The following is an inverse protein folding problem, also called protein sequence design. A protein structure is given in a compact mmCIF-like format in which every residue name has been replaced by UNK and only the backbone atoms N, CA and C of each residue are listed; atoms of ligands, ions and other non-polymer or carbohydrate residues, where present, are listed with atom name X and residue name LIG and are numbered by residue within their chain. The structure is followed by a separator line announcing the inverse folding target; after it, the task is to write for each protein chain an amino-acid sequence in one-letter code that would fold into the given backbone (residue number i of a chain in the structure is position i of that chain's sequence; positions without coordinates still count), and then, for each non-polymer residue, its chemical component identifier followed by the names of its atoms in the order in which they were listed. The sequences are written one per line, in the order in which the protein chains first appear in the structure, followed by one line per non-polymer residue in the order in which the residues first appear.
data_IF_138678923364
#
_entry.id   IF_138678923364
#
_cell.length_a   1.000
_cell.length_b   1.000
_cell.length_c   1.000
_cell.angle_alpha   90.00
_cell.angle_beta   90.00
_cell.angle_gamma   90.00
#
_symmetry.space_group_name_H-M   'P 1'
#
loop_
_entity.id
_entity.type
_entity.pdbx_description
1 polymer ?
#
# COMPACT_ATOMS: atom_id res chain seq x y z
N UNK A 1 37.14 -3.25 -7.23
CA UNK A 1 37.55 -2.41 -8.34
C UNK A 1 38.91 -1.59 -7.95
N UNK A 2 39.57 -1.81 -8.95
CA UNK A 2 40.89 -0.86 -8.80
C UNK A 2 40.68 0.77 -8.74
N UNK A 3 41.14 1.46 -8.25
CA UNK A 3 40.96 2.90 -8.12
C UNK A 3 42.27 3.43 -7.86
N UNK A 4 43.06 3.59 -8.81
CA UNK A 4 44.34 4.01 -8.35
C UNK A 4 45.03 3.08 -7.93
N UNK A 5 45.28 3.88 -6.87
CA UNK A 5 46.25 3.10 -5.29
C UNK A 5 45.18 2.54 -4.61
N UNK A 6 43.97 2.52 -4.69
CA UNK A 6 42.94 2.05 -3.78
C UNK A 6 41.98 0.89 -4.30
N UNK A 7 41.21 0.76 -3.75
CA UNK A 7 40.34 -0.74 -4.04
C UNK A 7 38.83 -0.13 -3.65
N UNK A 8 37.76 0.15 -4.50
CA UNK A 8 36.17 -0.12 -4.12
C UNK A 8 36.32 -1.26 -3.57
N UNK A 9 35.30 -1.64 -2.63
CA UNK A 9 34.81 -2.77 -1.96
C UNK A 9 33.07 -3.12 -2.65
N UNK A 10 32.91 -3.95 -3.71
CA UNK A 10 31.72 -4.29 -4.17
C UNK A 10 31.12 -5.32 -3.50
N UNK A 11 31.93 -6.03 -3.03
CA UNK A 11 31.23 -7.07 -2.03
C UNK A 11 31.31 -8.01 -1.28
N UNK A 12 31.57 -8.34 0.03
CA UNK A 12 32.03 -8.62 1.40
C UNK A 12 31.98 -8.08 2.44
N UNK A 13 31.42 -7.10 2.33
CA UNK A 13 30.72 -5.97 4.05
C UNK A 13 31.44 -7.03 5.43
N UNK A 14 30.23 -7.54 5.31
CA UNK A 14 30.81 -8.96 6.55
C UNK A 14 31.88 -9.77 6.36
N UNK A 15 32.87 -9.88 5.71
CA UNK A 15 33.91 -10.60 5.78
C UNK A 15 35.08 -9.44 5.84
N UNK A 16 34.49 -8.18 5.41
CA UNK A 16 35.97 -7.27 6.08
C UNK A 16 35.75 -7.07 7.16
N UNK A 17 33.98 -6.72 7.83
CA UNK A 17 34.01 -6.19 8.96
C UNK A 17 34.16 -7.97 9.89
N UNK A 18 34.21 -8.88 9.72
CA UNK A 18 34.96 -10.04 10.42
C UNK A 18 36.45 -10.27 10.66
N UNK A 19 37.01 -9.48 9.68
CA UNK A 19 38.50 -9.98 9.61
C UNK A 19 39.09 -8.48 10.57
N UNK A 20 38.46 -7.24 10.22
CA UNK A 20 38.54 -5.97 10.93
C UNK A 20 38.71 -6.36 12.54
N UNK A 21 37.35 -7.06 12.95
CA UNK A 21 37.17 -7.89 14.31
C UNK A 21 38.18 -8.62 15.13
N UNK A 22 38.82 -9.42 13.77
CA UNK A 22 40.01 -10.39 14.54
C UNK A 22 41.23 -10.08 13.94
N UNK A 23 41.79 -8.18 13.61
CA UNK A 23 42.85 -7.63 13.65
C UNK A 23 43.85 -8.33 12.72
N UNK A 24 42.84 -8.39 11.31
CA UNK A 24 43.62 -9.21 10.43
C UNK A 24 44.06 -7.96 9.53
N UNK A 25 45.58 -7.37 8.76
CA UNK A 25 45.95 -6.74 7.91
C UNK A 25 45.38 -6.97 6.56
N UNK A 26 45.14 -7.87 6.22
CA UNK A 26 44.60 -8.39 5.10
C UNK A 26 43.84 -9.22 4.68
N UNK A 27 43.07 -8.81 3.71
CA UNK A 27 41.74 -9.85 3.25
C UNK A 27 42.25 -10.57 2.27
N UNK A 28 41.26 -11.73 1.57
CA UNK A 28 41.55 -12.31 0.17
C UNK A 28 40.54 -11.56 -0.39
N UNK A 29 40.65 -11.00 -2.11
CA UNK A 29 39.87 -10.06 -2.70
C UNK A 29 39.95 -10.70 -3.95
N UNK A 30 39.09 -10.74 -4.53
CA UNK A 30 38.80 -10.90 -5.92
C UNK A 30 39.32 -9.20 -6.93
N UNK A 31 40.02 -9.11 -7.71
CA UNK A 31 40.43 -8.13 -8.33
C UNK A 31 39.74 -8.04 -9.53
N UNK A 32 38.91 -7.18 -9.44
CA UNK A 32 38.34 -6.71 -11.07
C UNK A 32 38.65 -5.64 -11.77
N UNK A 33 38.58 -5.23 -13.05
CA UNK A 33 39.21 -4.12 -13.65
C UNK A 33 37.49 -4.27 -14.24
N UNK A 34 36.88 -3.23 -13.90
CA UNK A 34 35.57 -2.54 -14.49
C UNK A 34 35.83 -0.77 -14.32
N UNK A 35 34.54 -0.48 -14.58
CA UNK A 35 34.39 0.96 -14.22
C UNK A 35 33.70 1.39 -12.98
N UNK A 36 33.21 2.26 -12.76
CA UNK A 36 32.70 2.82 -11.60
C UNK A 36 31.51 1.86 -11.48
N UNK A 37 30.50 2.26 -12.79
CA UNK A 37 29.17 2.18 -13.14
C UNK A 37 28.88 0.27 -12.97
N UNK A 38 29.97 -0.05 -13.22
CA UNK A 38 29.69 -1.42 -13.65
C UNK A 38 30.19 -2.06 -12.33
N UNK A 39 31.17 -1.58 -11.34
CA UNK A 39 30.96 -2.12 -10.22
C UNK A 39 29.48 -1.89 -9.17
N UNK A 40 28.61 -0.60 -9.69
CA UNK A 40 28.06 -0.15 -8.86
C UNK A 40 26.76 -1.29 -9.56
N UNK A 41 26.43 -1.45 -10.79
CA UNK A 41 25.67 -2.62 -10.77
C UNK A 41 25.75 -3.62 -10.53
N UNK A 42 26.69 -4.77 -10.17
CA UNK A 42 27.45 -5.45 -9.64
C UNK A 42 27.19 -5.61 -8.43
N UNK A 43 27.54 -4.62 -7.78
CA UNK A 43 26.85 -4.59 -5.98
C UNK A 43 25.48 -4.63 -6.11
N UNK A 44 24.49 -3.45 -6.76
CA UNK A 44 22.83 -3.53 -6.60
C UNK A 44 22.64 -4.84 -6.87
N UNK A 45 22.93 -5.99 -7.83
CA UNK A 45 22.66 -6.90 -8.02
C UNK A 45 22.58 -7.86 -7.19
N UNK A 46 23.49 -7.63 -6.51
CA UNK A 46 24.19 -8.88 -5.52
C UNK A 46 23.09 -8.26 -3.81
N UNK A 47 23.42 -7.47 -3.45
CA UNK A 47 22.54 -6.89 -2.68
C UNK A 47 21.00 -6.77 -3.02
N UNK A 48 20.15 -6.78 -4.25
CA UNK A 48 19.45 -6.94 -3.94
C UNK A 48 18.12 -8.40 -4.23
N UNK A 49 19.18 -9.41 -4.92
CA UNK A 49 18.91 -10.92 -4.75
C UNK A 49 19.48 -11.53 -3.78
N UNK A 50 19.87 -10.63 -2.47
CA UNK A 50 19.33 -11.34 -0.93
C UNK A 50 18.01 -11.79 -0.55
N UNK A 51 18.22 -12.68 -0.11
CA UNK A 51 16.96 -13.86 0.12
C UNK A 51 16.00 -13.01 1.32
N UNK A 52 16.50 -11.89 2.07
CA UNK A 52 15.54 -11.55 2.89
C UNK A 52 14.80 -10.62 2.68
N UNK A 53 15.38 -8.86 1.58
CA UNK A 53 14.51 -7.87 1.51
C UNK A 53 12.84 -7.81 1.74
N UNK A 54 12.75 -7.49 2.33
CA UNK A 54 10.94 -6.48 3.20
C UNK A 54 11.02 -6.23 1.23
N UNK A 55 9.58 -5.95 0.77
CA UNK A 55 8.88 -5.12 -0.14
C UNK A 55 9.40 -3.95 -0.28
N UNK A 56 9.38 -3.50 1.42
CA UNK A 56 9.55 -1.98 0.89
C UNK A 56 11.22 -1.45 1.24
N UNK A 57 11.76 -2.12 1.45
CA UNK A 57 13.40 -2.33 1.15
C UNK A 57 13.85 -2.80 -0.36
N UNK A 58 13.13 -3.52 -0.91
CA UNK A 58 13.05 -3.96 -2.49
C UNK A 58 13.10 -2.58 -3.07
N UNK A 59 12.07 -1.97 -2.71
CA UNK A 59 11.66 -0.56 -3.57
C UNK A 59 12.67 0.56 -3.07
N UNK A 60 13.15 0.26 -1.79
CA UNK A 60 14.04 1.25 -1.60
C UNK A 60 15.34 1.22 -1.79
N UNK A 61 15.65 -0.01 -2.76
CA UNK A 61 16.61 -0.25 -3.06
C UNK A 61 16.81 0.05 -4.80
N UNK A 62 15.66 -0.55 -5.19
CA UNK A 62 14.87 0.24 -6.79
C UNK A 62 15.31 1.66 -7.03
N UNK A 63 14.69 2.58 -6.08
CA UNK A 63 14.60 3.94 -6.08
C UNK A 63 16.46 4.64 -5.52
N UNK A 64 16.52 4.23 -5.09
CA UNK A 64 18.24 4.55 -5.09
C UNK A 64 18.86 4.17 -6.46
N UNK A 65 18.81 3.05 -6.95
CA UNK A 65 19.16 2.82 -8.43
C UNK A 65 18.97 3.63 -9.46
N UNK A 66 17.59 3.90 -9.56
CA UNK A 66 17.00 5.13 -10.19
C UNK A 66 17.56 6.60 -9.86
N UNK A 67 17.72 6.99 -8.71
CA UNK A 67 18.05 8.46 -8.23
C UNK A 67 19.67 8.30 -8.64
N UNK A 68 20.52 7.45 -8.59
CA UNK A 68 21.89 7.22 -8.22
C UNK A 68 22.23 6.89 -9.92
N UNK A 69 21.65 7.27 -10.95
CA UNK A 69 21.81 6.25 -12.43
C UNK A 69 22.64 5.30 -12.62
N UNK A 70 22.38 4.47 -11.54
CA UNK A 70 22.79 2.97 -11.95
C UNK A 70 22.32 2.23 -13.07
N UNK A 71 21.24 2.15 -13.15
CA UNK A 71 20.18 1.48 -14.13
C UNK A 71 19.54 2.33 -14.76
N UNK A 72 19.08 2.09 -15.88
CA UNK A 72 17.63 2.71 -16.21
C UNK A 72 16.77 1.63 -15.69
N UNK A 73 15.37 2.34 -15.71
CA UNK A 73 14.22 1.55 -15.70
C UNK A 73 13.91 0.46 -16.23
N UNK A 74 14.41 0.49 -17.80
CA UNK A 74 14.30 -0.26 -18.87
C UNK A 74 15.35 -1.79 -18.55
N UNK A 75 17.03 -1.70 -17.96
CA UNK A 75 17.86 -2.18 -17.94
C UNK A 75 17.59 -2.72 -16.19
N UNK A 76 16.49 -2.26 -15.63
CA UNK A 76 15.89 -2.87 -14.26
C UNK A 76 15.10 -4.11 -14.45
N UNK A 77 14.03 -3.62 -15.52
CA UNK A 77 13.00 -4.23 -15.68
C UNK A 77 12.86 -5.79 -16.21
N UNK A 78 14.16 -5.85 -17.06
CA UNK A 78 15.46 -6.56 -18.01
C UNK A 78 15.82 -7.48 -17.13
N UNK A 79 16.51 -6.68 -16.36
CA UNK A 79 17.47 -7.94 -15.39
C UNK A 79 16.71 -8.70 -14.57
N UNK A 80 15.55 -7.79 -14.19
CA UNK A 80 14.75 -8.52 -12.63
C UNK A 80 13.88 -9.32 -13.49
N UNK A 81 13.56 -9.40 -14.61
CA UNK A 81 12.53 -10.14 -15.82
C UNK A 81 11.14 -9.72 -14.80
N UNK A 82 11.07 -8.65 -14.99
CA UNK A 82 9.75 -7.94 -14.59
C UNK A 82 9.11 -6.69 -15.76
N UNK A 83 7.95 -5.99 -15.66
CA UNK A 83 7.66 -5.53 -16.41
C UNK A 83 8.17 -3.99 -15.92
N UNK A 84 8.42 -2.80 -16.89
CA UNK A 84 8.51 -1.76 -16.58
C UNK A 84 7.71 -1.09 -15.25
N UNK A 85 6.27 -1.18 -15.52
CA UNK A 85 5.39 -1.18 -14.70
C UNK A 85 5.22 -1.38 -13.35
N UNK A 86 6.08 -3.04 -13.56
CA UNK A 86 6.11 -3.07 -11.54
C UNK A 86 7.51 -2.45 -11.28
N UNK A 87 8.43 -2.28 -11.84
CA UNK A 87 9.55 -1.52 -11.36
C UNK A 87 9.03 0.27 -11.07
N UNK A 88 8.33 0.65 -11.74
CA UNK A 88 7.55 1.92 -11.63
C UNK A 88 6.93 2.14 -10.19
N UNK A 89 6.10 0.57 -10.28
CA UNK A 89 5.26 0.89 -8.98
C UNK A 89 5.97 0.50 -7.74
N UNK A 90 6.80 -0.28 -7.79
CA UNK A 90 8.10 -0.25 -6.97
C UNK A 90 8.67 0.91 -6.39
N UNK A 91 9.39 1.28 -7.37
CA UNK A 91 9.92 2.68 -6.64
C UNK A 91 8.58 3.93 -6.38
N UNK A 92 7.65 3.99 -6.84
CA UNK A 92 6.48 4.60 -6.24
C UNK A 92 6.09 4.61 -4.97
N UNK A 93 6.28 3.09 -3.99
CA UNK A 93 6.20 2.44 -2.96
C UNK A 93 6.87 3.58 -1.80
N UNK A 94 7.78 3.97 -2.06
CA UNK A 94 8.82 4.95 -1.48
C UNK A 94 7.86 6.09 -0.57
N UNK A 95 6.92 6.53 -1.48
CA UNK A 95 6.55 8.08 -1.26
C UNK A 95 4.82 7.38 -0.86
N UNK A 96 4.90 6.34 -0.53
CA UNK A 96 3.44 5.95 0.61
C UNK A 96 3.61 6.25 2.14
N UNK A 97 2.18 6.89 2.55
CA UNK A 97 1.81 7.01 3.45
C UNK A 97 3.01 6.03 4.47
N UNK A 98 3.36 6.30 5.67
CA UNK A 98 4.63 5.60 6.70
C UNK A 98 3.71 4.76 7.59
N UNK A 99 2.34 5.00 7.48
CA UNK A 99 1.34 3.59 7.94
C UNK A 99 1.35 2.49 7.10
N UNK A 100 1.23 2.96 5.77
CA UNK A 100 0.76 1.57 4.65
C UNK A 100 1.96 1.12 4.74
N UNK A 101 3.48 1.93 4.76
CA UNK A 101 5.03 1.25 4.43
C UNK A 101 5.12 0.35 5.69
N UNK A 102 4.34 0.48 6.96
CA UNK A 102 4.51 -0.03 7.93
C UNK A 102 3.96 -1.60 8.13
N UNK A 103 2.90 -1.27 7.38
CA UNK A 103 2.05 -2.49 7.89
C UNK A 103 1.99 -3.61 6.53
N UNK A 104 2.79 -2.83 5.50
CA UNK A 104 4.00 -4.02 4.16
C UNK A 104 5.00 -4.17 5.11
N UNK A 105 5.48 -4.19 5.49
CA UNK A 105 7.24 -4.52 6.09
C UNK A 105 6.49 -5.54 7.11
N UNK A 106 5.49 -5.33 8.18
CA UNK A 106 4.72 -6.02 9.02
C UNK A 106 4.42 -7.33 8.34
N UNK A 107 4.47 -7.50 7.01
CA UNK A 107 3.39 -8.42 6.28
C UNK A 107 1.73 -8.70 6.82
N UNK A 108 1.52 -7.72 7.07
CA UNK A 108 -0.21 -7.32 7.36
C UNK A 108 -1.19 -7.27 6.34
N UNK A 109 -0.22 -6.57 5.51
CA UNK A 109 -1.05 -6.15 4.24
C UNK A 109 -0.28 -6.83 2.70
N UNK A 110 -0.72 -6.95 1.81
CA UNK A 110 0.01 -7.28 0.33
C UNK A 110 0.12 -6.02 -0.05
N UNK A 111 1.05 -5.50 -1.21
CA UNK A 111 1.47 -4.73 -1.47
C UNK A 111 0.42 -4.31 -2.61
N UNK A 112 0.12 -5.27 -2.83
CA UNK A 112 -1.02 -4.64 -3.72
C UNK A 112 -2.65 -3.85 -3.63
N UNK A 113 -2.91 -4.38 -1.97
CA UNK A 113 -3.81 -4.20 -1.53
C UNK A 113 -3.92 -3.03 -0.58
N UNK A 114 -2.48 -2.54 -0.03
CA UNK A 114 -2.12 -1.04 0.36
C UNK A 114 -1.69 -0.32 -1.00
N UNK A 115 -1.39 -0.62 -1.88
CA UNK A 115 -1.39 0.35 -3.14
C UNK A 115 -2.72 0.89 -3.16
N UNK A 116 -3.86 0.18 -3.44
CA UNK A 116 -5.11 1.72 -3.38
C UNK A 116 -5.64 2.12 -2.07
N UNK A 117 -5.13 1.57 -0.79
CA UNK A 117 -5.25 2.67 0.59
C UNK A 117 -4.51 3.73 0.32
N UNK A 118 -3.32 3.62 0.11
CA UNK A 118 -1.88 5.06 -0.27
C UNK A 118 -2.76 6.18 -1.39
N UNK A 119 -3.26 5.90 -1.96
CA UNK A 119 -3.93 6.19 -2.74
C UNK A 119 -5.62 7.64 -2.16
N UNK A 120 -5.42 6.94 -1.01
CA UNK A 120 -6.72 7.66 -0.24
C UNK A 120 -6.13 8.92 0.63
N UNK A 121 -6.57 10.04 0.23
CA UNK A 121 -5.69 10.95 0.31
C UNK A 121 -6.25 12.16 2.35
N UNK A 122 -7.05 11.10 2.41
CA UNK A 122 -8.01 11.34 4.18
C UNK A 122 -6.99 10.52 4.57
N UNK A 123 -6.43 11.14 5.93
CA UNK A 123 -5.26 10.22 6.62
C UNK A 123 -6.22 9.71 7.71
N UNK A 124 -7.13 10.30 7.58
CA UNK A 124 -8.25 9.20 8.98
C UNK A 124 -9.16 8.66 8.49
N UNK A 125 -9.79 8.19 6.93
CA UNK A 125 -10.38 7.62 6.39
C UNK A 125 -8.98 6.48 5.66
N UNK A 126 -8.17 6.76 5.50
CA UNK A 126 -7.10 6.19 5.60
C UNK A 126 -6.72 4.77 6.45
N UNK A 127 -6.66 5.61 7.62
CA UNK A 127 -6.82 4.63 8.48
C UNK A 127 -7.44 3.99 9.48
N UNK A 128 -8.65 4.44 8.95
CA UNK A 128 -9.52 3.38 8.92
C UNK A 128 -10.14 2.60 8.43
N UNK A 129 -9.31 2.46 7.05
CA UNK A 129 -9.59 1.52 5.80
C UNK A 129 -8.41 0.54 6.41
N UNK A 130 -6.93 0.78 6.63
CA UNK A 130 -6.06 -0.06 6.75
C UNK A 130 -6.21 -0.75 8.01
N UNK A 131 -6.87 -0.40 8.67
CA UNK A 131 -7.23 -1.12 10.33
C UNK A 131 -8.11 -2.43 9.60
N UNK A 132 -9.47 -1.93 8.82
CA UNK A 132 -9.83 -2.70 8.35
C UNK A 132 -9.40 -3.97 7.52
N UNK A 133 -8.26 -3.56 6.39
CA UNK A 133 -7.66 -4.18 5.96
C UNK A 133 -7.12 -5.38 6.63
N UNK A 134 -6.36 -4.89 7.25
CA UNK A 134 -5.79 -5.99 8.20
C UNK A 134 -6.18 -6.82 9.68
N UNK A 135 -7.16 -6.35 9.99
CA UNK A 135 -7.96 -7.35 10.72
C UNK A 135 -9.23 -8.74 10.09
N UNK A 136 -9.44 -7.91 8.59
CA UNK A 136 -10.36 -8.84 8.04
C UNK A 136 -9.35 -9.21 6.84
N UNK A 137 -8.50 -9.21 6.40
CA UNK A 137 -7.57 -9.46 5.95
C UNK A 137 -8.11 -9.33 4.10
N UNK A 138 -8.42 -7.98 4.04
CA UNK A 138 -8.79 -7.52 2.92
C UNK A 138 -7.78 -7.65 1.26
N UNK A 139 -8.64 -8.37 0.44
CA UNK A 139 -7.80 -8.37 -0.88
C UNK A 139 -7.74 -7.00 -1.41
N UNK A 140 -6.65 -7.11 -3.13
CA UNK A 140 -6.55 -6.04 -3.42
C UNK A 140 -7.93 -5.38 -4.31
N UNK A 141 -8.57 -6.56 -4.48
CA UNK A 141 -9.76 -6.19 -5.28
C UNK A 141 -11.22 -5.44 -4.24
N UNK A 142 -10.96 -5.84 -2.82
CA UNK A 142 -11.82 -5.34 -1.99
C UNK A 142 -11.26 -3.82 -1.67
N UNK A 143 -9.59 -3.52 -1.41
CA UNK A 143 -9.56 -2.54 -1.08
C UNK A 143 -9.88 -1.83 -2.49
N UNK A 144 -9.58 -2.26 -3.44
CA UNK A 144 -10.19 -1.11 -4.76
C UNK A 144 -11.47 -0.51 -4.78
N UNK A 145 -12.27 -1.60 -4.26
CA UNK A 145 -14.11 -1.10 -4.21
C UNK A 145 -14.43 -0.34 -2.72
N UNK A 146 -13.39 -0.29 -1.88
CA UNK A 146 -13.47 0.88 -0.87
C UNK A 146 -13.51 2.19 -1.49
N UNK A 147 -12.07 1.96 -2.33
CA UNK A 147 -11.37 3.62 -2.63
C UNK A 147 -12.62 4.06 -3.60
N UNK A 148 -12.89 3.16 -4.30
CA UNK A 148 -14.11 3.50 -5.34
C UNK A 148 -15.24 3.97 -4.72
N UNK A 149 -15.49 3.31 -4.08
CA UNK A 149 -17.14 4.11 -2.84
C UNK A 149 -16.53 5.40 -2.28
N UNK A 150 -14.92 5.74 -1.74
CA UNK A 150 -14.69 6.74 -0.91
C UNK A 150 -14.70 8.01 -2.61
N UNK A 151 -14.05 7.83 -3.64
CA UNK A 151 -13.96 8.78 -4.61
C UNK A 151 -15.55 9.37 -5.14
N UNK A 152 -16.10 8.38 -4.89
CA UNK A 152 -17.88 8.26 -5.28
C UNK A 152 -18.62 9.47 -4.31
N UNK A 153 -18.24 9.42 -2.95
CA UNK A 153 -18.81 9.78 -2.06
C UNK A 153 -18.39 11.25 -1.77
N UNK A 154 -17.18 11.51 -2.59
CA UNK A 154 -16.64 12.65 -2.31
C UNK A 154 -17.45 13.54 -3.26
N UNK A 155 -17.73 15.18 -3.00
CA UNK A 155 -18.21 15.97 -3.56
C UNK A 155 -17.24 16.19 -4.83
N UNK A 156 -17.70 16.54 -5.89
CA UNK A 156 -16.66 17.31 -7.01
C UNK A 156 -16.34 18.34 -6.63
N UNK A 157 -14.59 18.40 -7.22
CA UNK A 157 -13.71 19.67 -6.36
C UNK A 157 -14.46 21.03 -6.73
N UNK A 158 -15.31 20.49 -8.60
CA UNK A 158 -15.84 22.28 -8.50
C UNK A 158 -17.40 22.34 -7.68
N UNK A 159 -17.63 21.47 -6.80
CA UNK A 159 -18.76 22.18 -6.19
C UNK A 159 -18.14 22.22 -4.90
N UNK A 160 -16.78 21.80 -4.26
CA UNK A 160 -15.90 22.59 -3.15
C UNK A 160 -15.52 24.11 -3.50
N UNK A 161 -15.58 24.16 -4.56
CA UNK A 161 -15.01 25.38 -5.04
C UNK A 161 -15.77 26.74 -5.61
N UNK A 162 -17.00 26.42 -6.15
CA UNK A 162 -18.19 27.38 -6.17
C UNK A 162 -18.59 27.80 -4.97
N UNK A 163 -18.86 29.50 -5.04
CA UNK A 163 -19.82 29.88 -4.03
C UNK A 163 -21.14 29.22 -3.79
N UNK A 164 -21.69 28.97 -3.02
CA UNK A 164 -22.49 28.43 -1.81
C UNK A 164 -23.75 29.47 -3.00
N UNK A 165 -24.30 28.07 -3.27
CA UNK A 165 -25.45 28.80 -4.66
C UNK A 165 -26.36 29.90 -3.50
N UNK A 166 -26.55 31.67 -3.57
CA UNK A 166 -27.92 31.82 -3.13
C UNK A 166 -29.08 31.46 -3.28
N UNK A 167 -29.11 30.76 -1.68
CA UNK A 167 -30.73 30.02 -1.82
C UNK A 167 -31.49 29.97 -0.31
N UNK A 168 -32.42 29.59 -0.24
CA UNK A 168 -32.38 28.94 1.21
C UNK A 168 -31.95 27.93 1.56
N UNK A 169 -31.08 27.93 2.12
CA UNK A 169 -30.32 27.03 3.13
C UNK A 169 -31.77 26.52 4.50
N UNK A 170 -32.05 25.66 4.04
CA UNK A 170 -32.67 25.22 4.93
C UNK A 170 -32.68 25.28 6.12
N UNK A 171 -33.46 26.01 7.34
CA UNK A 171 -32.61 26.18 8.61
C UNK A 171 -32.37 24.93 9.32
N UNK A 172 -32.62 23.68 8.84
CA UNK A 172 -32.17 22.40 9.77
C UNK A 172 -31.93 21.68 8.28
N UNK A 173 -30.60 21.06 8.52
CA UNK A 173 -30.17 19.82 7.70
C UNK A 173 -30.92 18.80 7.47
N UNK A 174 -31.53 18.81 5.97
CA UNK A 174 -32.39 17.52 5.72
C UNK A 174 -31.67 16.73 5.94
N UNK A 175 -31.94 15.88 6.95
CA UNK A 175 -31.10 14.18 7.20
C UNK A 175 -32.28 13.03 6.25
N UNK A 176 -31.40 12.32 5.65
CA UNK A 176 -31.51 11.36 4.57
C UNK A 176 -32.34 10.06 5.38
N UNK A 177 -33.53 9.65 5.29
CA UNK A 177 -34.38 8.68 5.71
C UNK A 177 -34.07 7.34 5.25
N UNK A 178 -33.74 5.53 5.97
CA UNK A 178 -33.60 4.61 5.49
C UNK A 178 -33.94 3.46 6.46
N UNK A 179 -34.69 2.42 5.53
CA UNK A 179 -35.66 1.83 6.47
C UNK A 179 -34.47 0.59 7.24
N UNK A 180 -34.45 0.65 8.64
CA UNK A 180 -33.61 -0.24 9.70
C UNK A 180 -33.88 -1.94 8.91
N UNK A 181 -32.63 -2.22 8.88
CA UNK A 181 -32.52 -3.42 8.26
C UNK A 181 -33.33 -4.69 9.03
N UNK A 182 -33.90 -4.36 10.12
CA UNK A 182 -34.15 -5.40 10.73
C UNK A 182 -35.71 -5.26 11.54
N UNK A 183 -35.80 -4.43 11.73
CA UNK A 183 -37.93 -3.78 11.86
C UNK A 183 -37.98 -3.59 10.35
N UNK A 184 -37.44 -3.06 9.90
CA UNK A 184 -37.97 -2.35 8.40
C UNK A 184 -38.74 -0.86 8.70
N UNK A 185 -38.99 -0.38 9.81
CA UNK A 185 -39.79 0.75 9.92
C UNK A 185 -38.16 2.16 9.55
N UNK A 186 -38.91 3.12 8.70
CA UNK A 186 -37.91 4.20 8.36
C UNK A 186 -37.92 4.99 9.60
N UNK A 187 -36.13 5.07 9.91
CA UNK A 187 -35.31 5.88 10.49
C UNK A 187 -34.85 7.07 10.06
N UNK A 188 -34.42 8.17 10.80
CA UNK A 188 -33.53 9.46 10.08
C UNK A 188 -32.09 8.38 10.06
N UNK A 189 -31.23 8.50 9.01
CA UNK A 189 -29.76 8.20 9.40
C UNK A 189 -28.99 8.35 10.32
N UNK A 190 -29.25 9.16 11.10
CA UNK A 190 -28.70 9.72 12.18
C UNK A 190 -28.89 9.03 13.43
N UNK A 191 -29.74 8.42 13.13
CA UNK A 191 -30.87 7.49 14.16
C UNK A 191 -30.15 5.68 14.10
N UNK A 192 -29.63 6.10 12.42
CA UNK A 192 -29.63 3.95 12.45
C UNK A 192 -27.92 4.25 13.12
N UNK A 193 -27.63 2.81 13.49
CA UNK A 193 -26.43 2.24 13.69
C UNK A 193 -25.91 1.37 12.45
N UNK A 194 -24.87 1.65 11.82
CA UNK A 194 -23.71 0.94 10.80
C UNK A 194 -22.94 -0.03 11.43
N UNK A 195 -23.42 -1.20 10.79
CA UNK A 195 -22.65 -2.50 10.90
C UNK A 195 -21.77 -3.07 9.81
N UNK A 196 -20.45 -2.79 9.79
CA UNK A 196 -20.26 -3.50 8.58
C UNK A 196 -19.83 -5.04 8.59
N UNK A 197 -20.67 -5.60 7.97
CA UNK A 197 -20.53 -6.77 7.06
C UNK A 197 -20.31 -7.53 5.92
N UNK A 198 -20.00 -8.42 5.86
CA UNK A 198 -19.76 -8.75 4.55
C UNK A 198 -20.82 -9.40 3.72
N UNK A 199 -20.65 -9.56 2.43
CA UNK A 199 -22.53 -9.92 1.41
C UNK A 199 -22.56 -11.32 2.03
N UNK A 200 -21.80 -12.08 2.25
CA UNK A 200 -22.76 -13.37 2.91
C UNK A 200 -23.63 -12.92 4.20
N UNK A 201 -22.99 -12.73 4.83
CA UNK A 201 -23.68 -12.34 6.32
C UNK A 201 -24.85 -11.17 6.46
N UNK A 202 -24.73 -10.40 5.11
CA UNK A 202 -25.79 -9.64 5.03
C UNK A 202 -27.17 -10.52 4.40
N UNK A 203 -26.47 -11.36 3.27
CA UNK A 203 -27.51 -11.72 2.72
C UNK A 203 -28.20 -13.02 3.74
N UNK A 204 -27.71 -13.23 4.62
CA UNK A 204 -28.00 -14.43 5.73
C UNK A 204 -29.18 -13.48 6.57
N UNK A 205 -28.45 -12.47 6.96
CA UNK A 205 -29.61 -11.71 7.87
C UNK A 205 -30.59 -11.39 7.49
N UNK A 206 -30.94 -10.94 5.65
CA UNK A 206 -31.69 -10.54 5.24
C UNK A 206 -33.19 -11.60 4.96
N UNK A 207 -32.41 -12.98 4.75
CA UNK A 207 -33.16 -13.88 4.90
C UNK A 207 -33.78 -14.37 6.41
N UNK A 208 -33.16 -14.23 7.40
CA UNK A 208 -33.71 -14.62 8.86
C UNK A 208 -34.66 -13.86 9.18
N UNK A 209 -34.62 -12.21 8.29
CA UNK A 209 -35.63 -11.06 8.37
C UNK A 209 -36.73 -11.71 7.66
N UNK A 210 -36.93 -12.18 6.70
CA UNK A 210 -37.80 -12.46 6.38
C UNK A 210 -38.86 -14.11 6.48
N UNK A 211 -37.95 -14.61 7.24
CA UNK A 211 -38.46 -16.06 8.17
C UNK A 211 -39.45 -15.17 9.01
N UNK A 212 -39.08 -14.63 9.69
CA UNK A 212 -39.54 -13.72 11.31
C UNK A 212 -40.98 -13.41 10.74
N UNK A 213 -40.61 -12.28 9.64
CA UNK A 213 -42.11 -11.33 9.01
C UNK A 213 -43.22 -12.69 8.34
N UNK A 214 -42.76 -13.64 8.20
CA UNK A 214 -44.21 -14.87 7.44
C UNK A 214 -44.72 -15.47 8.72
N UNK A 215 -43.62 -15.63 10.23
CA UNK A 215 -43.93 -16.50 10.96
C UNK A 215 -45.03 -15.67 11.73
N UNK A 216 -44.37 -14.15 11.87
CA UNK A 216 -45.35 -12.97 12.87
C UNK A 216 -46.91 -12.86 12.43
N UNK A 217 -46.56 -12.90 10.71
CA UNK A 217 -48.16 -12.47 9.91
C UNK A 217 -48.71 -14.07 9.93
N UNK A 218 -48.42 -15.23 10.43
CA UNK A 218 -49.03 -16.52 10.60
C UNK A 218 -49.69 -16.56 12.60
N UNK A 219 -48.97 -15.79 13.25
CA UNK A 219 -49.73 -15.89 14.54
C UNK A 219 -50.28 -14.41 14.42
#
# INVERSE_FOLDING_TARGET
VRKGDSFLLVAGHRRISAAKAAGLAEVPALIRESNEAEAAEVSFAENFFRLDLSPVEQAAAIRECIDEEIMSIEELAKGLNRSIQWIRAQALMTTWPPEILQAIHLKQISVSAASNLAAVTDTQYRGFLLHNAIENGATARATAAWVNSWQLSRPPEEALTTAPVDGVIPAAAIIPQAPCLFCANVFRTDALNYMGVCGQCLADFQQARERRMVEEKRS
#
